data_IF_075185537733
#
_entry.id   IF_075185537733
#
_cell.length_a   1.000
_cell.length_b   1.000
_cell.length_c   1.000
_cell.angle_alpha   90.00
_cell.angle_beta   90.00
_cell.angle_gamma   90.00
#
_symmetry.space_group_name_H-M   'P 1'
#
loop_
_entity.id
_entity.type
_entity.pdbx_description
1 polymer ?
#
# COMPACT_ATOMS: atom_id res chain seq x y z
N UNK A 1 5.17 22.18 -15.26
CA UNK A 1 4.57 20.61 -14.84
C UNK A 1 4.24 21.10 -13.82
N UNK A 2 2.98 20.61 -13.22
CA UNK A 2 1.66 20.37 -12.07
C UNK A 2 2.49 19.98 -10.78
N UNK A 3 2.70 21.00 -9.77
CA UNK A 3 3.42 20.64 -8.73
C UNK A 3 2.05 20.87 -7.60
N UNK A 4 2.28 20.29 -6.57
CA UNK A 4 0.85 19.96 -5.59
C UNK A 4 1.52 19.99 -3.97
N UNK A 5 1.28 21.37 -3.52
CA UNK A 5 1.87 20.88 -2.42
C UNK A 5 0.74 20.27 -1.55
N UNK A 6 1.28 19.63 -0.60
CA UNK A 6 0.66 18.76 0.71
C UNK A 6 1.25 19.08 1.98
N UNK A 7 0.37 18.84 3.06
CA UNK A 7 1.37 19.11 4.46
C UNK A 7 1.05 17.19 5.12
N UNK A 8 2.05 16.98 5.96
CA UNK A 8 2.33 15.90 6.64
C UNK A 8 3.03 16.27 8.09
N UNK A 9 2.05 16.05 9.11
CA UNK A 9 2.38 16.69 10.66
C UNK A 9 2.68 18.27 10.69
N UNK A 10 1.84 18.61 9.92
CA UNK A 10 1.95 20.63 9.60
C UNK A 10 3.27 20.51 9.22
N UNK A 11 4.21 19.82 8.57
CA UNK A 11 5.51 19.97 7.85
C UNK A 11 5.31 20.20 6.01
N UNK A 12 5.36 20.96 5.42
CA UNK A 12 5.09 21.52 3.97
C UNK A 12 5.89 20.61 3.13
N UNK A 13 5.40 19.71 2.47
CA UNK A 13 5.92 18.77 1.22
C UNK A 13 5.69 19.45 -0.10
N UNK A 14 6.30 19.16 -1.55
CA UNK A 14 5.69 19.40 -2.59
C UNK A 14 6.06 17.62 -3.75
N UNK A 15 4.71 17.80 -3.80
CA UNK A 15 4.40 16.41 -5.03
C UNK A 15 4.88 16.62 -6.30
N UNK A 16 5.66 15.92 -7.19
CA UNK A 16 5.90 16.30 -8.49
C UNK A 16 4.69 15.33 -9.41
N UNK A 17 4.50 15.99 -10.10
CA UNK A 17 3.69 14.50 -11.47
C UNK A 17 4.50 13.69 -11.66
N UNK A 18 5.70 14.34 -12.18
CA UNK A 18 7.08 13.21 -11.81
C UNK A 18 7.22 11.65 -11.08
N UNK A 19 6.97 11.91 -10.25
CA UNK A 19 6.45 11.11 -8.98
C UNK A 19 5.66 10.04 -9.05
N UNK A 20 4.25 10.36 -9.80
CA UNK A 20 3.26 9.82 -9.65
C UNK A 20 3.64 7.94 -10.47
N UNK A 21 3.44 7.52 -9.18
CA UNK A 21 3.17 5.97 -9.08
C UNK A 21 1.96 5.28 -10.12
N UNK A 22 1.18 5.44 -10.03
CA UNK A 22 -0.24 5.07 -9.77
C UNK A 22 -1.64 6.42 -10.06
N UNK A 23 -2.52 6.07 -10.81
CA UNK A 23 -4.13 6.67 -10.67
C UNK A 23 -4.92 5.73 -11.27
N UNK A 24 -6.02 5.81 -10.42
CA UNK A 24 -7.01 4.83 -10.10
C UNK A 24 -8.40 5.50 -9.91
N UNK A 25 -9.37 4.79 -9.93
CA UNK A 25 -11.04 5.47 -9.56
C UNK A 25 -11.03 6.47 -8.33
N UNK A 26 -10.25 5.55 -7.15
CA UNK A 26 -10.45 6.51 -6.14
C UNK A 26 -9.10 8.33 -6.08
N UNK A 27 -8.43 7.88 -6.95
CA UNK A 27 -7.26 8.60 -6.49
C UNK A 27 -6.20 8.32 -6.99
N UNK A 28 -4.61 8.89 -6.60
CA UNK A 28 -3.68 8.67 -6.99
C UNK A 28 -2.46 8.77 -5.74
N UNK A 29 -1.38 7.81 -6.11
CA UNK A 29 -0.56 7.67 -5.09
C UNK A 29 1.06 8.04 -5.74
N UNK A 30 1.74 8.85 -4.99
CA UNK A 30 2.95 9.47 -5.54
C UNK A 30 4.23 9.00 -4.99
N UNK A 31 5.53 8.61 -5.27
CA UNK A 31 6.17 8.58 -4.16
C UNK A 31 7.01 9.58 -3.38
N UNK A 32 7.12 10.13 -2.36
CA UNK A 32 7.82 10.87 -1.23
C UNK A 32 8.84 10.50 -0.96
N UNK A 33 9.96 10.74 -2.05
CA UNK A 33 11.60 10.14 -1.18
C UNK A 33 11.60 7.89 -1.74
N UNK A 34 12.42 8.02 -1.43
CA UNK A 34 12.68 6.34 -1.61
C UNK A 34 12.10 5.11 -0.57
N UNK A 35 11.42 5.09 0.28
CA UNK A 35 10.70 4.42 0.96
C UNK A 35 9.14 4.69 1.02
N UNK A 36 8.46 6.49 0.98
CA UNK A 36 7.06 6.37 1.19
C UNK A 36 6.69 6.60 0.52
N UNK A 37 5.39 6.40 0.22
CA UNK A 37 3.69 6.74 -0.37
C UNK A 37 2.93 7.64 -0.41
N UNK A 38 2.24 8.80 -1.01
CA UNK A 38 1.81 9.21 -0.30
C UNK A 38 0.34 9.09 -1.26
N UNK A 39 -0.95 8.36 -1.18
CA UNK A 39 -2.34 8.39 -1.73
C UNK A 39 -3.01 9.49 -1.35
N UNK A 40 -3.50 10.34 -2.46
CA UNK A 40 -4.32 11.51 -2.57
C UNK A 40 -5.86 10.91 -3.37
N UNK A 41 -6.65 11.22 -2.31
CA UNK A 41 -7.84 11.02 -3.46
C UNK A 41 -8.30 12.09 -4.26
N UNK A 42 -9.08 11.45 -5.07
CA UNK A 42 -9.54 13.10 -6.46
C UNK A 42 -10.90 13.59 -6.02
N UNK A 43 -11.69 12.89 -4.97
CA UNK A 43 -12.61 13.63 -4.17
C UNK A 43 -12.47 13.31 -3.16
N UNK A 44 -11.86 13.92 -2.10
CA UNK A 44 -12.15 13.93 -0.39
C UNK A 44 -13.51 14.06 -0.03
N UNK A 45 -13.85 12.62 0.95
CA UNK A 45 -14.96 13.23 1.67
C UNK A 45 -15.16 13.02 3.00
N UNK A 46 -15.60 13.34 3.76
CA UNK A 46 -16.20 13.20 5.11
C UNK A 46 -15.76 11.99 5.84
N UNK A 47 -16.48 11.34 5.18
CA UNK A 47 -16.04 9.34 5.31
C UNK A 47 -14.37 8.94 5.31
N UNK A 48 -14.05 9.49 4.07
CA UNK A 48 -12.31 9.24 4.30
C UNK A 48 -11.69 9.86 5.46
N UNK A 49 -11.59 11.03 5.40
CA UNK A 49 -11.20 11.37 6.97
C UNK A 49 -11.46 10.99 8.43
N UNK A 50 -12.62 10.86 8.52
CA UNK A 50 -12.80 9.58 9.81
C UNK A 50 -12.67 8.92 9.83
N UNK A 51 -12.54 8.00 8.72
CA UNK A 51 -11.56 6.12 8.59
C UNK A 51 -10.29 6.92 8.85
N UNK A 52 -9.11 7.95 8.13
CA UNK A 52 -8.00 7.74 7.79
C UNK A 52 -7.27 8.26 9.73
N UNK A 53 -8.56 9.05 10.14
CA UNK A 53 -8.31 9.91 11.71
C UNK A 53 -8.53 8.15 12.61
N UNK A 54 -9.29 7.88 11.95
CA UNK A 54 -9.84 6.63 13.02
C UNK A 54 -8.33 5.75 13.33
N UNK A 55 -8.50 5.06 12.18
CA UNK A 55 -6.99 4.67 11.85
C UNK A 55 -5.70 4.74 12.43
N UNK A 56 -5.61 6.21 11.90
CA UNK A 56 -4.58 7.09 12.63
C UNK A 56 -4.02 7.10 14.24
N UNK A 57 -4.99 7.28 14.98
CA UNK A 57 -5.90 7.84 16.30
C UNK A 57 -5.88 6.09 17.07
N UNK A 58 -5.97 5.44 16.87
CA UNK A 58 -6.46 3.80 17.62
C UNK A 58 -5.28 2.85 17.91
N UNK A 59 -3.27 4.23 17.35
CA UNK A 59 -2.56 3.04 17.05
C UNK A 59 -3.01 1.68 16.06
N UNK A 60 -3.70 1.39 15.49
CA UNK A 60 -3.78 0.39 14.63
C UNK A 60 -2.68 0.54 13.78
N UNK A 61 -2.34 1.91 13.01
CA UNK A 61 -1.33 1.62 11.84
C UNK A 61 0.11 1.04 12.41
N UNK A 62 0.06 1.21 13.69
CA UNK A 62 1.33 0.52 14.00
C UNK A 62 1.19 -0.94 14.93
N UNK A 63 0.34 -1.77 14.82
CA UNK A 63 -0.31 -2.75 14.71
C UNK A 63 -0.30 -4.05 13.32
N UNK A 64 -1.02 -2.82 12.07
CA UNK A 64 -0.26 -3.65 10.79
C UNK A 64 0.15 -4.59 10.87
N UNK A 65 0.32 -5.77 10.57
CA UNK A 65 1.41 -6.80 9.83
C UNK A 65 2.46 -6.20 9.07
N UNK A 66 3.51 -6.44 8.89
CA UNK A 66 4.62 -6.39 8.46
C UNK A 66 5.07 -5.97 6.94
N UNK A 67 3.74 -6.74 6.41
CA UNK A 67 3.41 -7.08 5.11
C UNK A 67 2.20 -6.04 4.64
N UNK A 68 2.07 -5.40 5.11
CA UNK A 68 0.79 -4.06 5.27
C UNK A 68 1.02 -2.86 5.40
N UNK A 69 0.72 -2.23 3.56
CA UNK A 69 1.06 -0.83 3.55
C UNK A 69 -0.27 -0.17 4.11
N UNK A 70 -0.34 0.18 5.18
CA UNK A 70 -1.56 1.01 5.34
C UNK A 70 -1.34 2.25 5.89
N UNK A 71 -2.72 2.97 5.98
CA UNK A 71 -1.98 4.63 6.46
C UNK A 71 -1.47 4.36 7.79
N UNK A 72 -0.43 5.62 7.62
CA UNK A 72 0.60 5.80 9.19
C UNK A 72 0.50 7.02 9.17
N UNK A 73 0.23 8.42 8.22
CA UNK A 73 -0.02 9.77 8.63
C UNK A 73 -0.85 10.73 8.01
N UNK A 74 -1.77 11.46 8.53
CA UNK A 74 -2.70 12.22 7.83
C UNK A 74 -1.77 12.92 6.75
N UNK A 75 -2.62 13.22 5.32
CA UNK A 75 -1.42 13.96 4.57
C UNK A 75 -3.16 15.40 4.24
N UNK A 76 -2.65 16.62 4.56
CA UNK A 76 -3.65 18.01 4.72
C UNK A 76 -3.56 18.77 3.38
N UNK A 77 -4.30 19.26 2.57
CA UNK A 77 -4.06 20.82 2.29
C UNK A 77 -3.75 22.21 3.21
N UNK A 78 -3.58 22.98 2.54
CA UNK A 78 -3.25 24.00 3.21
C UNK A 78 -4.71 24.93 4.14
N UNK A 79 -5.27 24.79 4.43
CA UNK A 79 -6.73 25.46 5.03
C UNK A 79 -6.66 23.65 6.28
N UNK A 80 -5.66 22.76 6.11
CA UNK A 80 -5.90 21.44 7.04
C UNK A 80 -7.31 20.42 6.54
N UNK A 81 -7.86 20.40 5.57
CA UNK A 81 -8.64 19.47 5.58
C UNK A 81 -7.70 18.13 4.76
N UNK A 82 -8.24 16.73 5.69
CA UNK A 82 -7.38 15.64 5.08
C UNK A 82 -7.54 15.38 3.60
N UNK A 83 -7.11 15.12 2.80
CA UNK A 83 -6.95 14.95 1.17
C UNK A 83 -6.60 13.31 1.29
N UNK A 84 -5.81 12.82 2.15
CA UNK A 84 -4.74 11.60 1.66
C UNK A 84 -4.03 10.77 2.87
N UNK A 85 -3.28 10.31 2.40
CA UNK A 85 -2.69 9.29 3.39
C UNK A 85 -0.88 9.46 3.12
N UNK A 86 -0.22 9.49 4.32
CA UNK A 86 1.16 8.51 3.67
C UNK A 86 1.10 7.12 3.75
N UNK A 87 1.78 6.33 3.11
CA UNK A 87 2.07 4.97 3.72
C UNK A 87 3.47 4.66 3.68
N UNK A 88 3.87 3.49 4.08
CA UNK A 88 5.09 2.65 3.17
C UNK A 88 5.25 2.78 1.56
N UNK A 89 6.40 2.77 0.87
CA UNK A 89 5.87 2.69 -0.93
C UNK A 89 6.53 0.86 -0.41
N UNK A 90 5.44 0.43 -1.57
CA UNK A 90 5.93 -1.10 -2.07
C UNK A 90 7.49 -0.81 -2.65
N UNK A 91 8.08 -2.24 -2.19
CA UNK A 91 9.83 -1.92 -2.44
C UNK A 91 9.90 -2.47 -4.43
N UNK A 92 11.21 -2.03 -4.21
CA UNK A 92 12.18 -2.31 -5.69
C UNK A 92 11.42 -3.92 -5.68
N UNK A 93 11.58 -3.93 -6.97
CA UNK A 93 11.26 -5.37 -7.83
C UNK A 93 9.62 -6.59 -7.45
N UNK A 94 8.83 -5.67 -6.72
CA UNK A 94 7.51 -6.37 -6.40
C UNK A 94 6.81 -6.56 -7.59
N UNK A 95 6.16 -7.87 -7.63
CA UNK A 95 4.96 -7.65 -8.82
C UNK A 95 4.08 -8.71 -8.24
N UNK A 96 2.72 -7.81 -8.59
CA UNK A 96 1.39 -8.15 -8.51
C UNK A 96 1.01 -9.93 -8.67
N UNK A 97 0.49 -10.20 -7.73
CA UNK A 97 0.07 -11.75 -8.06
C UNK A 97 -0.37 -12.14 -8.93
N UNK A 98 -1.19 -11.35 -9.68
CA UNK A 98 -1.91 -11.76 -11.17
C UNK A 98 -0.63 -11.96 -11.94
N UNK A 99 0.43 -11.38 -12.00
CA UNK A 99 1.73 -12.26 -12.72
C UNK A 99 1.73 -13.95 -12.47
N UNK A 100 1.60 -14.52 -11.56
CA UNK A 100 1.69 -15.78 -11.22
C UNK A 100 0.28 -16.55 -11.97
N UNK A 101 -0.49 -16.38 -12.73
CA UNK A 101 -0.83 -16.37 -13.77
C UNK A 101 -0.55 -17.00 -15.18
N UNK A 102 1.08 -16.51 -15.71
CA UNK A 102 1.73 -16.71 -16.80
C UNK A 102 2.93 -17.72 -16.37
N UNK A 103 2.79 -18.67 -16.87
CA UNK A 103 3.85 -19.63 -16.61
C UNK A 103 5.34 -19.00 -16.85
N UNK A 104 5.38 -18.26 -18.35
CA UNK A 104 6.88 -17.82 -18.67
C UNK A 104 7.71 -16.94 -17.62
N UNK A 105 6.71 -16.19 -16.43
CA UNK A 105 7.22 -15.58 -15.39
C UNK A 105 7.71 -16.50 -14.13
N UNK A 106 6.97 -17.21 -13.89
CA UNK A 106 7.89 -18.31 -13.14
C UNK A 106 9.10 -18.55 -13.35
N UNK A 107 8.96 -19.30 -14.61
CA UNK A 107 11.03 -19.50 -15.37
C UNK A 107 11.26 -18.55 -15.09
N UNK A 108 10.94 -17.05 -15.41
CA UNK A 108 11.82 -16.03 -15.80
C UNK A 108 12.10 -15.13 -13.41
N UNK A 109 11.67 -15.92 -13.07
CA UNK A 109 11.86 -15.41 -11.30
C UNK A 109 12.42 -16.54 -10.83
N UNK A 110 12.40 -18.00 -11.00
CA UNK A 110 12.63 -18.97 -10.43
C UNK A 110 11.89 -19.35 -9.37
N UNK A 111 10.58 -19.44 -9.69
CA UNK A 111 9.31 -19.47 -8.50
C UNK A 111 9.11 -20.98 -8.95
N UNK A 112 8.84 -21.59 -7.51
CA UNK A 112 9.12 -22.73 -7.11
C UNK A 112 7.49 -22.88 -7.09
N UNK A 113 6.45 -24.23 -6.76
CA UNK A 113 5.36 -25.05 -6.30
C UNK A 113 5.29 -24.66 -4.92
N UNK A 114 6.68 -25.18 -4.15
CA UNK A 114 6.94 -24.79 -2.82
C UNK A 114 6.77 -23.33 -2.17
N UNK A 115 7.51 -22.07 -3.29
CA UNK A 115 7.06 -21.06 -2.66
C UNK A 115 6.04 -20.34 -3.09
N UNK A 116 5.41 -20.85 -3.70
CA UNK A 116 3.66 -20.41 -4.34
C UNK A 116 2.81 -20.27 -2.87
N UNK A 117 3.14 -21.94 -2.64
CA UNK A 117 2.15 -22.42 -1.60
C UNK A 117 2.44 -21.40 -0.28
N UNK A 118 3.88 -21.08 -0.23
CA UNK A 118 4.36 -20.42 1.21
C UNK A 118 3.56 -18.81 1.17
N UNK A 119 3.88 -18.59 -0.31
CA UNK A 119 3.47 -17.29 -0.56
C UNK A 119 1.62 -17.25 -0.17
N UNK A 120 0.79 -17.81 -0.18
CA UNK A 120 -0.72 -18.42 -0.50
C UNK A 120 -0.63 -18.43 1.74
N UNK A 121 -0.04 -19.08 2.07
CA UNK A 121 -0.03 -19.71 3.25
C UNK A 121 0.30 -17.71 4.25
N UNK A 122 1.06 -17.27 3.63
CA UNK A 122 1.35 -16.28 4.37
C UNK A 122 0.34 -15.15 4.40
N UNK A 123 -0.05 -14.92 2.92
CA UNK A 123 -1.44 -14.06 2.81
C UNK A 123 -2.49 -14.44 4.09
N UNK A 124 -3.01 -15.92 3.68
CA UNK A 124 -4.08 -16.32 5.10
C UNK A 124 -3.75 -15.97 6.46
N UNK A 125 -2.10 -16.52 6.84
CA UNK A 125 -1.89 -15.96 8.11
C UNK A 125 -1.90 -13.90 8.67
N UNK A 126 -1.29 -13.12 7.38
CA UNK A 126 -1.43 -12.01 7.01
C UNK A 126 -3.05 -11.09 7.53
N UNK A 127 -4.13 -12.01 6.66
CA UNK A 127 -5.53 -11.38 6.50
C UNK A 127 -6.38 -11.94 8.40
N UNK A 128 -5.94 -12.85 8.68
CA UNK A 128 -6.00 -14.00 9.85
C UNK A 128 -5.47 -12.68 10.77
N UNK A 129 -4.31 -12.22 11.24
CA UNK A 129 -3.76 -11.12 12.00
C UNK A 129 -4.68 -10.02 12.16
N UNK A 130 -4.87 -9.62 10.83
CA UNK A 130 -5.78 -8.53 10.36
C UNK A 130 -7.33 -8.47 10.74
N UNK A 131 -7.90 -9.71 10.79
CA UNK A 131 -9.24 -10.00 11.53
C UNK A 131 -8.94 -9.97 12.99
N UNK A 132 -8.14 -9.96 13.36
CA UNK A 132 -7.73 -10.12 15.05
C UNK A 132 -7.73 -9.01 15.82
N UNK A 133 -7.31 -8.37 14.64
CA UNK A 133 -7.52 -6.35 14.74
C UNK A 133 -8.72 -5.67 14.65
N UNK A 134 -9.56 -6.48 13.87
CA UNK A 134 -11.05 -6.03 13.51
C UNK A 134 -11.41 -5.48 12.53
N UNK A 135 -9.90 -5.61 11.49
CA UNK A 135 -9.86 -5.26 10.52
C UNK A 135 -10.43 -5.98 9.59
N UNK A 136 -11.12 -5.60 8.43
CA UNK A 136 -11.72 -6.29 7.40
C UNK A 136 -11.29 -6.04 6.03
N UNK A 137 -10.75 -6.42 5.59
CA UNK A 137 -10.06 -6.40 3.95
C UNK A 137 -11.35 -6.40 2.92
N UNK A 138 -12.22 -5.04 2.31
CA UNK A 138 -12.97 -4.89 1.77
C UNK A 138 -12.72 -5.55 0.25
N UNK A 139 -11.72 -4.96 -0.60
CA UNK A 139 -11.17 -4.96 -2.06
C UNK A 139 -10.19 -6.24 -1.95
N UNK A 140 -10.38 -7.05 -1.48
CA UNK A 140 -8.79 -8.27 -1.83
C UNK A 140 -8.76 -9.06 -2.92
N UNK A 141 -8.25 -8.74 -3.83
CA UNK A 141 -8.09 -9.01 -4.99
C UNK A 141 -6.18 -9.09 -5.91
N UNK A 142 -6.13 -9.64 -6.95
CA UNK A 142 -4.91 -9.89 -7.50
C UNK A 142 -4.31 -8.68 -8.12
N UNK A 143 -4.88 -7.31 -7.86
CA UNK A 143 -4.14 -5.95 -8.07
C UNK A 143 -3.44 -5.42 -7.29
N UNK A 144 -4.29 -5.84 -5.60
CA UNK A 144 -3.90 -5.39 -4.64
C UNK A 144 -2.86 -6.14 -4.15
N UNK A 145 -2.85 -7.20 -4.45
CA UNK A 145 -1.71 -7.96 -3.75
C UNK A 145 -0.23 -8.20 -4.59
N UNK A 146 0.59 -8.02 -3.83
CA UNK A 146 2.33 -7.86 -4.50
C UNK A 146 2.99 -9.23 -3.32
N UNK A 147 4.16 -9.22 -4.15
CA UNK A 147 4.90 -10.36 -3.48
C UNK A 147 6.60 -9.73 -3.84
N UNK A 148 7.14 -10.00 -3.54
CA UNK A 148 8.49 -9.81 -3.23
C UNK A 148 8.80 -11.61 -3.97
N UNK A 149 9.55 -11.71 -4.82
CA UNK A 149 10.42 -12.95 -5.64
C UNK A 149 11.62 -12.84 -4.40
N UNK A 150 11.72 -13.76 -3.95
CA UNK A 150 13.01 -14.09 -2.69
C UNK A 150 14.00 -14.98 -3.40
N UNK A 151 15.12 -15.66 -2.80
CA UNK A 151 15.86 -16.80 -2.96
C UNK A 151 14.84 -17.62 -3.42
N UNK A 152 15.08 -19.24 -4.18
CA UNK A 152 14.26 -19.72 -4.76
C UNK A 152 12.90 -20.85 -4.25
N UNK A 153 13.07 -20.18 -3.36
CA UNK A 153 11.78 -21.07 -2.21
C UNK A 153 10.72 -19.56 -1.41
N UNK A 154 10.73 -18.77 -1.45
CA UNK A 154 10.29 -17.85 -0.61
C UNK A 154 9.44 -16.55 -1.54
N UNK A 155 8.40 -16.17 -1.02
CA UNK A 155 7.98 -15.07 -1.61
C UNK A 155 6.66 -14.40 -0.24
N UNK A 156 7.00 -13.11 -0.20
CA UNK A 156 6.42 -12.25 0.81
C UNK A 156 5.61 -11.50 0.45
N UNK A 157 4.17 -11.91 1.18
CA UNK A 157 3.26 -10.63 0.26
C UNK A 157 3.00 -9.39 1.04
N UNK A 158 2.84 -8.14 -0.06
CA UNK A 158 2.52 -7.09 0.54
C UNK A 158 1.44 -6.44 -0.08
N UNK A 159 0.81 -5.99 0.64
CA UNK A 159 -0.37 -5.53 0.73
C UNK A 159 -0.68 -4.13 0.74
#
# INVERSE_FOLDING_TARGET
MSKQTIYLNKQRHTLDAAQLIQSGGEGMVFALGNDTAVKLYHAPQAQHAAKLTHMCDSGLAQRLPAGVLGPQTLVTDKQGNIIGFQMSKLPADTHAIKRLATPLFWQKQSLTLSGIIQLFQTIHATLAQLHQLGVIVGDLNDQNLFFLPGAPHTAHPVF
#
